data_IF_611265036948
#
_entry.id   IF_611265036948
#
_cell.length_a   1.000
_cell.length_b   1.000
_cell.length_c   1.000
_cell.angle_alpha   90.00
_cell.angle_beta   90.00
_cell.angle_gamma   90.00
#
_symmetry.space_group_name_H-M   'P 1'
#
loop_
_entity.id
_entity.type
_entity.pdbx_description
1 polymer ?
#
# COMPACT_ATOMS: atom_id res chain seq x y z
N UNK A 1 5.42 20.96 -13.29
CA UNK A 1 5.72 19.40 -12.90
C UNK A 1 4.11 18.53 -13.13
N UNK A 2 3.95 17.35 -13.81
CA UNK A 2 2.74 16.77 -14.05
C UNK A 2 2.77 15.04 -13.83
N UNK A 3 2.19 14.86 -12.76
CA UNK A 3 2.49 13.27 -12.53
C UNK A 3 1.20 12.35 -12.71
N UNK A 4 1.11 11.36 -13.54
CA UNK A 4 0.10 10.48 -13.49
C UNK A 4 0.13 8.94 -12.47
N UNK A 5 -0.88 9.01 -11.77
CA UNK A 5 -1.29 7.73 -10.53
C UNK A 5 -2.23 6.98 -11.75
N UNK A 6 -1.83 5.75 -11.41
CA UNK A 6 -2.81 4.52 -12.08
C UNK A 6 -2.60 3.81 -11.09
N UNK A 7 -4.04 3.41 -10.28
CA UNK A 7 -4.56 2.48 -9.40
C UNK A 7 -5.93 2.55 -9.77
N UNK A 8 -7.10 1.70 -8.62
CA UNK A 8 -7.91 1.37 -9.26
C UNK A 8 -9.20 2.12 -8.57
N UNK A 9 -8.90 2.52 -7.35
CA UNK A 9 -9.42 3.45 -6.75
C UNK A 9 -9.06 4.51 -5.84
N UNK A 10 -9.32 6.19 -5.58
CA UNK A 10 -8.44 7.19 -5.20
C UNK A 10 -9.58 7.66 -3.96
N UNK A 11 -9.92 7.07 -2.93
CA UNK A 11 -10.77 7.78 -1.99
C UNK A 11 -10.61 7.08 -0.14
N UNK A 12 -11.20 8.00 0.56
CA UNK A 12 -10.71 7.78 2.06
C UNK A 12 -11.12 6.34 2.98
N UNK A 13 -11.98 5.60 2.21
CA UNK A 13 -12.10 4.29 2.52
C UNK A 13 -11.93 3.55 2.16
N UNK A 14 -10.91 3.21 1.86
CA UNK A 14 -9.98 2.37 1.03
C UNK A 14 -8.55 2.20 1.20
N UNK A 15 -7.60 1.30 1.92
CA UNK A 15 -6.85 1.29 2.53
C UNK A 15 -5.57 2.31 1.27
N UNK A 16 -5.28 1.22 0.27
CA UNK A 16 -4.38 1.80 -1.02
C UNK A 16 -5.07 2.67 -1.46
N UNK A 17 -6.37 3.03 -1.72
CA UNK A 17 -7.09 4.28 -1.98
C UNK A 17 -7.05 5.58 -1.38
N UNK A 18 -6.88 5.57 -0.06
CA UNK A 18 -6.40 6.41 1.33
C UNK A 18 -5.25 6.79 1.01
N UNK A 19 -4.03 6.19 0.49
CA UNK A 19 -2.71 6.42 0.40
C UNK A 19 -2.41 7.02 -0.71
N UNK A 20 -3.24 6.86 -2.05
CA UNK A 20 -3.05 7.38 -3.10
C UNK A 20 -3.89 8.80 -2.84
N UNK A 21 -4.94 9.12 -2.42
CA UNK A 21 -5.61 10.40 -2.39
C UNK A 21 -5.08 11.51 -1.26
N UNK A 22 -4.12 10.67 -0.44
CA UNK A 22 -3.02 12.01 0.37
C UNK A 22 -1.91 12.25 -0.18
N UNK A 23 -1.49 11.16 -1.24
CA UNK A 23 -0.45 11.66 -2.57
C UNK A 23 -0.96 12.94 -3.50
N UNK A 24 -2.17 12.36 -3.90
CA UNK A 24 -2.92 13.30 -4.81
C UNK A 24 -3.14 14.36 -4.06
N UNK A 25 -3.55 15.20 -3.17
CA UNK A 25 -4.07 15.83 -2.60
C UNK A 25 -2.34 16.61 -2.05
N UNK A 26 -1.65 16.30 -1.82
CA UNK A 26 -0.47 17.13 -1.48
C UNK A 26 0.59 17.06 -2.73
N UNK A 27 0.30 16.66 -3.87
CA UNK A 27 1.16 17.45 -5.00
C UNK A 27 0.22 18.24 -5.39
N UNK A 28 -1.26 18.34 -5.23
CA UNK A 28 -2.10 19.28 -5.61
C UNK A 28 -1.55 20.95 -4.77
N UNK A 29 -1.69 20.46 -3.85
CA UNK A 29 -1.02 21.44 -2.68
C UNK A 29 0.07 22.63 -3.49
N UNK A 30 1.43 21.42 -3.81
CA UNK A 30 2.38 21.95 -3.99
C UNK A 30 2.46 22.05 -5.75
N UNK A 31 0.96 22.91 -5.80
CA UNK A 31 0.84 22.90 -7.12
C UNK A 31 1.46 21.76 -8.81
N UNK A 32 1.11 20.38 -8.42
CA UNK A 32 1.57 19.51 -9.09
C UNK A 32 0.41 19.19 -10.02
N UNK A 33 0.28 19.25 -11.50
CA UNK A 33 -0.41 18.69 -12.17
C UNK A 33 -0.95 17.26 -12.01
N UNK A 34 -1.86 16.59 -11.20
CA UNK A 34 -2.40 15.30 -11.48
C UNK A 34 -3.33 14.30 -12.46
N UNK A 35 -2.79 13.33 -12.83
CA UNK A 35 -3.35 12.80 -13.63
C UNK A 35 -3.84 11.61 -13.21
N UNK A 36 -5.31 11.30 -12.70
CA UNK A 36 -5.77 10.07 -12.30
C UNK A 36 -5.98 9.34 -13.03
N UNK A 37 -5.83 7.62 -13.67
CA UNK A 37 -5.76 6.86 -14.59
C UNK A 37 -6.27 5.74 -13.68
N UNK A 38 -7.89 5.86 -13.24
CA UNK A 38 -8.43 5.00 -12.36
C UNK A 38 -9.90 4.66 -12.16
N UNK A 39 -10.15 3.70 -11.33
CA UNK A 39 -12.04 3.22 -12.07
C UNK A 39 -12.68 4.01 -11.19
N UNK A 40 -12.64 4.50 -9.84
CA UNK A 40 -13.33 5.76 -9.17
C UNK A 40 -12.00 6.25 -8.42
N UNK A 41 -12.51 7.72 -8.23
CA UNK A 41 -12.28 8.53 -7.72
C UNK A 41 -12.89 9.61 -6.71
N UNK A 42 -12.62 9.88 -5.48
CA UNK A 42 -13.30 10.21 -4.79
C UNK A 42 -13.52 12.30 -5.24
N UNK A 43 -15.01 12.37 -5.16
CA UNK A 43 -15.22 13.67 -5.80
C UNK A 43 -14.58 15.16 -4.99
N UNK A 44 -14.00 15.16 -3.79
CA UNK A 44 -13.42 16.08 -3.26
C UNK A 44 -11.98 16.24 -3.97
N UNK A 45 -11.26 15.67 -4.33
CA UNK A 45 -9.83 15.44 -6.01
C UNK A 45 -10.82 16.45 -7.12
N UNK A 46 -11.52 15.44 -7.53
CA UNK A 46 -12.31 16.51 -8.78
C UNK A 46 -12.33 17.42 -9.21
N UNK A 47 -13.20 18.17 -7.24
CA UNK A 47 -13.11 19.94 -7.50
C UNK A 47 -12.05 20.52 -7.70
N UNK A 48 -10.91 19.91 -7.74
CA UNK A 48 -9.49 20.90 -7.99
C UNK A 48 -9.15 20.94 -9.73
N UNK A 49 -9.04 21.98 -9.92
CA UNK A 49 -8.91 22.62 -11.38
C UNK A 49 -7.56 22.06 -12.08
N UNK A 50 -6.12 21.58 -10.93
CA UNK A 50 -5.29 20.48 -11.63
C UNK A 50 -5.38 18.75 -11.40
N UNK A 51 -6.33 18.88 -11.21
CA UNK A 51 -6.74 17.31 -11.38
C UNK A 51 -7.48 17.13 -12.54
N UNK A 52 -7.34 16.08 -13.20
CA UNK A 52 -7.68 15.43 -14.82
C UNK A 52 -8.01 13.89 -14.29
N UNK A 53 -9.30 13.21 -14.58
CA UNK A 53 -9.40 11.99 -13.87
C UNK A 53 -9.43 11.09 -15.44
N UNK A 54 -8.79 10.24 -15.56
CA UNK A 54 -9.21 9.14 -16.86
C UNK A 54 -9.89 8.06 -16.08
N UNK A 55 -11.21 7.84 -16.34
CA UNK A 55 -11.89 6.49 -15.86
C UNK A 55 -12.00 5.46 -16.80
N UNK A 56 -11.37 4.15 -15.87
CA UNK A 56 -10.95 3.66 -16.47
C UNK A 56 -12.19 2.33 -16.12
N UNK A 57 -13.61 2.38 -16.47
CA UNK A 57 -14.50 1.39 -16.15
C UNK A 57 -14.35 0.10 -16.95
N UNK A 58 -14.65 -0.52 -15.78
CA UNK A 58 -14.52 -2.35 -16.53
C UNK A 58 -15.72 -2.86 -15.86
N UNK A 59 -16.24 -3.38 -16.63
CA UNK A 59 -17.22 -4.37 -16.94
C UNK A 59 -17.93 -4.97 -15.79
N UNK A 60 -18.66 -5.71 -15.34
CA UNK A 60 -19.16 -6.54 -14.42
C UNK A 60 -19.25 -7.67 -14.82
N UNK A 61 -19.68 -8.14 -16.30
CA UNK A 61 -19.06 -9.53 -17.17
C UNK A 61 -18.19 -10.16 -17.30
N UNK A 62 -17.20 -9.70 -17.02
CA UNK A 62 -15.69 -10.32 -16.92
C UNK A 62 -16.31 -11.10 -15.73
N UNK A 63 -16.15 -12.33 -15.44
CA UNK A 63 -16.36 -13.79 -14.89
C UNK A 63 -15.18 -14.04 -13.55
N UNK A 64 -14.23 -13.05 -13.83
CA UNK A 64 -13.61 -13.12 -12.50
C UNK A 64 -12.52 -12.17 -12.52
N UNK A 65 -11.59 -11.96 -11.17
CA UNK A 65 -11.10 -10.88 -10.90
C UNK A 65 -9.70 -10.86 -11.59
N UNK A 66 -9.11 -11.93 -11.46
CA UNK A 66 -8.08 -11.42 -12.39
C UNK A 66 -8.14 -11.03 -13.90
N UNK A 67 -9.29 -11.48 -14.67
CA UNK A 67 -9.33 -11.72 -15.89
C UNK A 67 -9.53 -9.49 -15.83
N UNK A 68 -10.60 -9.30 -15.18
CA UNK A 68 -10.73 -7.53 -14.51
C UNK A 68 -9.36 -6.78 -14.43
N UNK A 69 -8.98 -7.22 -13.73
CA UNK A 69 -7.20 -6.77 -13.81
C UNK A 69 -6.62 -6.57 -14.90
N UNK A 70 -6.16 -7.46 -15.52
CA UNK A 70 -5.54 -7.91 -17.16
C UNK A 70 -6.65 -6.65 -17.83
N UNK A 71 -8.16 -6.63 -17.54
CA UNK A 71 -8.54 -5.62 -18.96
C UNK A 71 -7.87 -4.31 -18.40
N UNK A 72 -7.75 -3.95 -17.03
CA UNK A 72 -7.41 -2.98 -16.50
C UNK A 72 -6.37 -2.63 -16.94
N UNK A 73 -5.64 -3.46 -16.87
CA UNK A 73 -3.75 -3.12 -17.12
C UNK A 73 -3.91 -2.95 -18.15
N UNK A 74 -4.03 -3.83 -19.48
CA UNK A 74 -4.10 -3.57 -20.59
C UNK A 74 -5.24 -1.75 -21.43
N UNK A 75 -6.13 -1.68 -20.93
CA UNK A 75 -6.62 -0.30 -20.73
C UNK A 75 -5.85 0.58 -20.41
N UNK A 76 -5.22 0.84 -19.44
CA UNK A 76 -4.29 1.59 -19.21
C UNK A 76 -2.96 1.70 -19.85
N UNK A 77 -2.86 0.28 -19.81
CA UNK A 77 -1.05 0.36 -20.82
C UNK A 77 -1.67 1.15 -22.38
N UNK A 78 -2.78 1.01 -22.83
CA UNK A 78 -3.04 1.36 -24.61
C UNK A 78 -3.37 3.40 -23.78
N UNK A 79 -4.02 3.74 -23.24
CA UNK A 79 -4.36 4.78 -23.10
C UNK A 79 -2.46 5.57 -22.53
N UNK A 80 -1.86 4.95 -21.66
CA UNK A 80 -0.20 5.37 -21.10
C UNK A 80 0.17 5.72 -22.34
N UNK A 81 0.63 4.39 -23.46
CA UNK A 81 1.21 4.21 -24.68
C UNK A 81 1.38 5.85 -25.65
N UNK A 82 -0.38 6.47 -25.49
CA UNK A 82 -0.28 7.63 -26.48
C UNK A 82 0.12 8.91 -25.46
N UNK A 83 0.11 8.92 -24.24
CA UNK A 83 0.14 9.78 -23.32
C UNK A 83 1.42 10.21 -22.59
N UNK A 84 2.24 9.20 -22.36
CA UNK A 84 3.12 8.93 -22.05
C UNK A 84 4.04 9.98 -21.62
N UNK A 85 4.13 10.94 -23.02
CA UNK A 85 5.04 11.93 -23.11
C UNK A 85 4.40 13.46 -22.05
N UNK A 86 2.71 13.37 -21.76
CA UNK A 86 2.58 14.47 -20.97
C UNK A 86 3.24 14.71 -19.25
N UNK A 87 3.54 13.48 -19.06
CA UNK A 87 3.65 12.93 -17.71
C UNK A 87 5.24 13.26 -17.46
N UNK A 88 5.74 14.13 -16.41
CA UNK A 88 7.06 13.99 -16.01
C UNK A 88 7.38 12.32 -15.01
N UNK A 89 6.51 12.10 -13.96
CA UNK A 89 6.55 11.11 -13.59
C UNK A 89 5.25 9.83 -13.61
N UNK A 90 5.59 9.10 -13.89
CA UNK A 90 3.98 8.26 -13.57
C UNK A 90 4.51 6.98 -12.39
N UNK A 91 3.52 6.66 -11.82
CA UNK A 91 3.21 6.42 -10.64
C UNK A 91 2.66 5.32 -10.77
N UNK A 92 2.42 4.08 -10.43
CA UNK A 92 1.63 3.06 -10.43
C UNK A 92 1.52 2.19 -9.11
N UNK A 93 0.66 1.07 -8.68
CA UNK A 93 0.84 0.67 -7.62
C UNK A 93 0.74 -1.24 -7.71
N UNK A 94 1.73 -2.01 -7.67
CA UNK A 94 1.92 -3.04 -8.02
C UNK A 94 1.47 -3.76 -9.51
N UNK A 95 1.24 -4.82 -9.72
CA UNK A 95 1.06 -4.83 -11.04
C UNK A 95 -0.67 -4.04 -11.58
N UNK A 96 -0.39 -2.88 -12.05
CA UNK A 96 -1.72 -2.88 -12.58
C UNK A 96 -1.73 -1.89 -13.83
N UNK A 97 -0.73 -2.09 -14.40
CA UNK A 97 -0.82 -1.80 -16.09
C UNK A 97 0.94 -2.76 -16.96
N UNK A 98 0.63 -2.64 -18.21
CA UNK A 98 1.62 -3.61 -18.64
C UNK A 98 2.74 -2.16 -18.84
N UNK A 99 2.28 -1.09 -19.21
CA UNK A 99 3.31 0.58 -19.11
C UNK A 99 4.39 0.10 -18.24
N UNK A 100 6.11 0.33 -18.38
CA UNK A 100 6.59 0.80 -17.46
C UNK A 100 6.39 1.76 -16.49
N UNK A 101 6.82 1.75 -15.57
CA UNK A 101 6.48 3.20 -14.42
C UNK A 101 8.19 3.69 -13.97
N UNK A 102 7.41 4.83 -13.51
CA UNK A 102 8.85 5.63 -12.77
C UNK A 102 8.83 5.26 -11.42
N UNK A 103 8.07 5.05 -10.99
CA UNK A 103 7.90 4.87 -9.36
C UNK A 103 6.48 3.62 -9.34
N UNK A 104 6.90 2.68 -8.55
CA UNK A 104 5.82 1.34 -8.57
C UNK A 104 5.38 1.34 -6.54
N UNK A 105 4.64 1.52 -6.04
CA UNK A 105 4.14 1.41 -4.84
C UNK A 105 3.50 -0.19 -4.24
N UNK A 106 4.43 -0.72 -3.86
CA UNK A 106 3.71 -2.15 -3.10
C UNK A 106 3.01 -1.92 -1.63
N UNK A 107 1.89 -2.12 -1.79
CA UNK A 107 0.83 -2.59 -0.92
C UNK A 107 0.53 -3.76 -0.45
N UNK A 108 1.48 -4.80 -0.94
CA UNK A 108 0.95 -6.14 -0.58
C UNK A 108 2.03 -6.89 -1.67
N UNK A 109 2.61 -8.04 -1.18
CA UNK A 109 3.50 -8.74 -1.96
C UNK A 109 2.85 -10.01 -2.45
N UNK A 110 2.31 -10.49 -3.41
CA UNK A 110 1.45 -11.89 -3.78
C UNK A 110 2.68 -12.87 -3.44
N UNK A 111 3.98 -12.90 -4.01
CA UNK A 111 4.80 -13.91 -3.94
C UNK A 111 5.65 -14.45 -1.94
N UNK A 112 5.40 -12.93 -1.17
CA UNK A 112 5.97 -13.04 0.13
C UNK A 112 4.77 -13.74 0.76
N UNK A 113 3.10 -13.34 0.47
CA UNK A 113 1.93 -14.26 0.81
C UNK A 113 1.81 -15.74 0.37
N UNK A 114 2.37 -15.51 -1.07
CA UNK A 114 2.26 -17.40 -1.40
C UNK A 114 3.49 -18.12 -0.65
N UNK A 115 4.10 -17.71 -0.18
CA UNK A 115 5.90 -18.13 0.13
C UNK A 115 5.38 -18.50 1.90
N UNK A 116 4.21 -17.43 2.49
CA UNK A 116 3.97 -17.65 4.06
C UNK A 116 3.91 -19.35 4.54
N UNK A 117 4.77 -19.65 5.84
CA UNK A 117 3.66 -21.01 6.30
C UNK A 117 2.33 -20.92 6.60
N UNK A 118 1.27 -19.31 6.27
CA UNK A 118 0.27 -19.36 7.23
C UNK A 118 -0.65 -19.00 5.03
N UNK A 119 -0.11 -19.50 4.44
CA UNK A 119 -1.00 -19.23 3.12
C UNK A 119 -2.49 -20.86 3.07
N UNK A 120 -3.32 -20.04 3.23
CA UNK A 120 -4.27 -21.42 3.46
C UNK A 120 -4.68 -22.29 2.19
N UNK A 121 -4.15 -21.58 0.94
CA UNK A 121 -5.00 -22.39 -0.44
C UNK A 121 -3.88 -23.04 -0.97
N UNK A 122 -4.78 -23.97 -1.53
CA UNK A 122 -3.81 -24.92 -2.52
C UNK A 122 -4.91 -25.81 -3.41
N UNK A 123 -4.49 -26.01 -4.70
CA UNK A 123 -4.80 -27.00 -5.88
C UNK A 123 -5.63 -27.85 -5.46
N UNK A 124 -5.70 -28.77 -4.26
CA UNK A 124 -6.47 -30.05 -3.98
C UNK A 124 -7.28 -29.75 -2.50
N UNK A 125 -6.94 -28.45 -2.24
CA UNK A 125 -8.67 -28.03 -1.17
C UNK A 125 -9.77 -27.55 -1.90
N UNK A 126 -10.45 -27.94 -3.15
CA UNK A 126 -11.53 -27.33 -3.49
C UNK A 126 -11.37 -26.07 -4.81
N UNK A 127 -12.55 -26.44 -4.92
CA UNK A 127 -12.81 -25.28 -6.53
C UNK A 127 -11.98 -23.82 -6.47
N UNK A 128 -12.91 -23.27 -5.20
CA UNK A 128 -12.43 -22.01 -4.75
C UNK A 128 -10.42 -21.37 -4.00
N UNK A 129 -10.37 -22.38 -3.74
CA UNK A 129 -8.90 -22.47 -3.36
C UNK A 129 -8.24 -22.92 -4.36
N UNK A 130 -8.29 -23.62 -5.40
CA UNK A 130 -7.64 -23.91 -6.33
C UNK A 130 -7.63 -22.69 -7.60
N UNK A 131 -8.71 -21.91 -7.51
CA UNK A 131 -8.52 -20.05 -7.72
C UNK A 131 -7.69 -19.28 -7.07
N UNK A 132 -7.64 -19.29 -6.26
CA UNK A 132 -7.11 -18.36 -5.13
C UNK A 132 -5.56 -18.82 -4.87
N UNK A 133 -5.34 -20.10 -4.90
CA UNK A 133 -3.82 -19.84 -5.66
C UNK A 133 -3.80 -19.94 -6.76
N UNK A 134 -4.02 -19.99 -8.05
CA UNK A 134 -3.73 -19.71 -9.28
C UNK A 134 -3.42 -18.26 -9.24
N UNK A 135 -4.52 -17.54 -8.67
CA UNK A 135 -4.39 -16.18 -8.59
C UNK A 135 -3.47 -15.26 -8.07
N UNK A 136 -2.87 -15.88 -7.12
CA UNK A 136 -1.94 -15.45 -5.73
C UNK A 136 -0.85 -15.53 -7.00
N UNK A 137 -0.27 -16.77 -7.45
CA UNK A 137 0.39 -17.37 -8.13
C UNK A 137 0.85 -16.00 -9.74
N UNK A 138 -0.15 -16.02 -9.95
CA UNK A 138 -0.26 -15.03 -11.43
C UNK A 138 -0.06 -13.93 -10.74
N UNK A 139 -0.68 -13.09 -10.32
CA UNK A 139 -0.50 -11.53 -9.55
C UNK A 139 1.56 -11.67 -9.08
N UNK A 140 1.73 -12.99 -8.35
CA UNK A 140 3.37 -12.98 -7.96
C UNK A 140 3.93 -13.14 -9.53
N UNK A 141 3.89 -13.62 -10.38
CA UNK A 141 4.80 -13.51 -11.30
C UNK A 141 4.70 -11.83 -12.20
N UNK A 142 3.08 -11.35 -12.29
CA UNK A 142 3.18 -9.69 -12.82
C UNK A 142 3.66 -8.80 -12.02
N UNK A 143 3.68 -9.04 -10.66
CA UNK A 143 4.12 -7.94 -9.53
C UNK A 143 5.69 -8.19 -10.08
N UNK A 144 6.18 -9.61 -9.94
CA UNK A 144 7.86 -9.74 -10.70
C UNK A 144 8.16 -9.13 -11.73
N UNK A 145 7.56 -9.59 -12.45
CA UNK A 145 7.05 -8.22 -14.54
C UNK A 145 7.49 -6.84 -13.91
N UNK A 146 6.12 -6.22 -13.11
CA UNK A 146 6.20 -5.05 -12.94
C UNK A 146 7.25 -4.22 -12.16
N UNK A 147 7.66 -4.97 -11.23
CA UNK A 147 8.42 -4.27 -10.73
C UNK A 147 10.03 -4.59 -11.09
N UNK A 148 10.45 -5.28 -12.33
CA UNK A 148 11.94 -5.22 -13.03
C UNK A 148 11.39 -3.70 -14.11
N UNK A 149 10.70 -3.46 -14.30
CA UNK A 149 10.01 -2.52 -15.13
C UNK A 149 9.87 -1.15 -14.92
N UNK A 150 10.16 -0.97 -13.17
CA UNK A 150 10.11 0.50 -12.54
C UNK A 150 11.42 0.88 -12.31
N UNK A 151 11.49 2.41 -11.95
CA UNK A 151 12.53 2.72 -12.11
C UNK A 151 12.92 2.93 -10.15
N UNK A 152 12.23 3.06 -9.42
CA UNK A 152 12.18 3.17 -8.15
C UNK A 152 10.98 2.13 -7.60
N UNK A 153 10.79 1.19 -6.59
CA UNK A 153 9.78 0.50 -6.18
C UNK A 153 9.53 1.46 -4.51
N UNK A 154 8.57 1.80 -4.18
CA UNK A 154 8.55 2.02 -3.07
C UNK A 154 7.68 0.74 -1.95
N UNK A 155 8.23 0.94 -1.08
CA UNK A 155 7.60 -0.18 -0.09
C UNK A 155 6.96 0.29 1.22
N UNK A 156 6.02 0.32 1.58
CA UNK A 156 5.12 0.61 2.58
C UNK A 156 5.53 0.16 4.16
N UNK A 157 6.37 -0.64 3.94
CA UNK A 157 7.55 -1.05 4.93
C UNK A 157 8.65 -1.96 4.97
N UNK A 158 9.20 -1.93 6.07
CA UNK A 158 10.61 -2.96 5.81
C UNK A 158 10.97 -3.99 5.25
N UNK A 159 9.49 -5.10 6.02
CA UNK A 159 8.71 -6.05 5.42
C UNK A 159 8.98 -6.18 3.79
N UNK A 160 7.85 -5.48 3.73
CA UNK A 160 7.92 -5.77 2.13
C UNK A 160 8.63 -5.32 1.31
N UNK A 161 9.68 -4.50 1.69
CA UNK A 161 10.91 -4.07 0.58
C UNK A 161 11.97 -5.01 1.21
N UNK A 162 11.99 -6.00 2.19
CA UNK A 162 12.52 -7.12 2.17
C UNK A 162 12.25 -8.53 0.81
N UNK A 163 10.83 -8.53 1.20
CA UNK A 163 9.99 -9.74 0.28
C UNK A 163 10.20 -9.32 -1.27
N UNK A 164 10.36 -7.70 -1.51
CA UNK A 164 10.43 -7.62 -3.14
C UNK A 164 11.62 -7.89 -3.25
N UNK A 165 13.34 -7.21 -2.38
CA UNK A 165 14.35 -7.28 -2.84
C UNK A 165 14.38 -9.04 -2.99
N UNK A 166 14.04 -9.94 -2.24
CA UNK A 166 14.14 -11.15 -2.49
C UNK A 166 13.71 -12.14 -3.73
N UNK A 167 12.60 -11.03 -4.54
CA UNK A 167 12.02 -11.41 -5.53
C UNK A 167 12.98 -11.27 -6.66
N UNK A 168 14.22 -11.22 -6.81
CA UNK A 168 15.28 -11.22 -7.35
C UNK A 168 15.03 -10.04 -8.80
N UNK A 169 15.00 -9.22 -8.32
CA UNK A 169 15.32 -7.51 -8.99
C UNK A 169 16.75 -7.43 -9.77
N UNK A 170 16.64 -6.43 -10.93
CA UNK A 170 17.30 -6.26 -11.44
C UNK A 170 18.21 -5.03 -11.12
N UNK A 171 19.86 -4.61 -11.30
CA UNK A 171 20.25 -3.80 -10.31
C UNK A 171 20.45 -2.30 -10.70
N UNK A 172 19.47 -2.29 -11.47
CA UNK A 172 18.87 -1.15 -12.03
C UNK A 172 17.85 -0.92 -11.19
N UNK A 173 17.20 -1.67 -10.54
CA UNK A 173 15.88 -1.15 -9.70
C UNK A 173 16.23 -0.41 -7.98
N UNK A 174 15.86 0.03 -7.98
CA UNK A 174 16.06 1.04 -6.47
C UNK A 174 14.70 0.79 -5.85
N UNK A 175 15.04 -0.10 -4.40
CA UNK A 175 13.48 -0.12 -3.83
C UNK A 175 13.97 0.75 -2.17
N UNK A 176 13.00 1.76 -2.28
CA UNK A 176 12.57 2.60 -1.23
C UNK A 176 11.83 2.32 0.18
N UNK A 177 11.73 2.15 1.64
CA UNK A 177 10.58 2.40 2.22
C UNK A 177 9.72 3.64 2.14
N UNK A 178 8.77 4.12 1.89
CA UNK A 178 7.81 4.98 2.66
C UNK A 178 6.88 4.17 3.18
N UNK A 179 6.85 4.61 4.33
CA UNK A 179 5.59 3.84 5.50
C UNK A 179 4.28 4.98 4.86
N UNK A 180 3.38 3.94 5.55
CA UNK A 180 1.71 4.85 5.14
C UNK A 180 1.70 5.44 6.06
N UNK A 181 0.38 6.84 6.10
CA UNK A 181 0.82 7.89 7.09
C UNK A 181 -0.56 7.47 7.81
N UNK A 182 -1.08 7.98 8.78
CA UNK A 182 -2.29 8.52 9.78
C UNK A 182 -2.59 9.69 10.00
N UNK A 183 -4.41 9.51 10.07
CA UNK A 183 -4.62 11.28 10.81
C UNK A 183 -4.03 11.26 12.34
N UNK A 184 -2.71 11.86 12.36
CA UNK A 184 -2.64 12.02 13.83
C UNK A 184 -3.44 12.71 14.88
N UNK A 185 -4.11 14.14 14.20
CA UNK A 185 -4.73 15.01 15.15
C UNK A 185 -5.92 14.26 14.96
N UNK A 186 -6.57 13.66 14.04
CA UNK A 186 -7.93 13.30 14.27
C UNK A 186 -8.29 12.18 14.56
N UNK A 187 -6.93 10.84 15.12
CA UNK A 187 -7.56 10.25 16.26
C UNK A 187 -6.79 10.63 17.44
N UNK A 188 -5.88 11.17 17.89
CA UNK A 188 -5.85 11.78 18.94
C UNK A 188 -6.13 12.84 19.59
N UNK A 189 -7.22 13.61 19.02
CA UNK A 189 -7.95 14.78 19.27
C UNK A 189 -9.65 13.93 20.12
N UNK A 190 -10.02 12.45 19.20
CA UNK A 190 -11.44 12.13 19.69
C UNK A 190 -11.34 11.59 21.30
N UNK A 191 -12.77 11.87 21.75
CA UNK A 191 -13.05 11.39 22.61
C UNK A 191 -13.87 9.98 22.89
N UNK A 192 -13.67 9.26 23.96
CA UNK A 192 -14.43 7.71 23.85
C UNK A 192 -15.59 7.87 24.50
N UNK A 193 -16.75 6.85 24.02
CA UNK A 193 -17.77 6.79 24.02
C UNK A 193 -18.47 5.23 24.28
N UNK A 194 -18.27 4.16 25.05
CA UNK A 194 -18.16 3.43 25.87
C UNK A 194 -20.10 3.18 25.49
N UNK A 195 -20.65 3.96 25.73
CA UNK A 195 -22.44 3.88 25.91
C UNK A 195 -22.72 3.93 24.62
N UNK A 196 -22.20 4.71 23.63
CA UNK A 196 -22.82 4.81 21.91
C UNK A 196 -22.33 3.51 21.94
N UNK A 197 -21.61 2.12 21.83
CA UNK A 197 -21.42 1.25 21.46
C UNK A 197 -21.83 -0.19 22.21
N UNK A 198 -22.89 0.69 23.13
CA UNK A 198 -23.15 -0.66 24.08
C UNK A 198 -22.30 -1.42 25.13
N UNK A 199 -20.87 -0.87 25.32
CA UNK A 199 -20.17 -1.22 26.25
C UNK A 199 -20.56 -1.68 27.42
N UNK A 200 -19.57 -2.68 28.13
CA UNK A 200 -19.79 -2.35 29.89
C UNK A 200 -18.69 -1.48 30.34
N UNK A 201 -18.93 -0.71 31.27
CA UNK A 201 -17.99 0.66 31.63
C UNK A 201 -16.98 -0.24 32.50
N UNK A 202 -17.43 -1.79 33.19
CA UNK A 202 -15.92 -2.00 34.05
C UNK A 202 -15.36 -3.44 33.11
N UNK A 203 -15.55 -3.43 32.02
CA UNK A 203 -14.86 -4.70 31.36
C UNK A 203 -13.16 -3.72 30.44
N UNK A 204 -12.02 -4.94 30.43
CA UNK A 204 -11.46 -4.65 29.81
C UNK A 204 -11.61 -4.51 28.25
N UNK A 205 -11.35 -4.01 27.69
CA UNK A 205 -12.16 -4.12 26.13
C UNK A 205 -10.65 -4.24 24.73
N UNK A 206 -10.39 -5.21 24.39
CA UNK A 206 -9.90 -5.14 23.15
C UNK A 206 -10.36 -4.43 21.82
N UNK A 207 -9.62 -4.17 21.14
CA UNK A 207 -10.29 -3.67 19.70
C UNK A 207 -9.48 -4.21 18.75
N UNK A 208 -10.29 -5.31 17.36
CA UNK A 208 -9.66 -6.01 16.47
C UNK A 208 -10.54 -5.08 15.44
N UNK A 209 -9.83 -4.71 14.16
CA UNK A 209 -10.41 -3.75 12.96
C UNK A 209 -9.61 -4.36 11.98
N UNK A 210 -10.47 -5.31 10.86
CA UNK A 210 -10.04 -6.01 9.85
C UNK A 210 -11.05 -6.61 9.23
N UNK A 211 -10.94 -6.90 7.56
CA UNK A 211 -11.95 -7.59 7.10
C UNK A 211 -12.09 -9.40 7.62
N UNK A 212 -13.36 -9.52 7.96
CA UNK A 212 -13.43 -10.71 8.95
C UNK A 212 -13.98 -11.73 8.09
N UNK A 213 -14.03 -11.68 7.18
CA UNK A 213 -13.90 -13.03 5.66
C UNK A 213 -12.47 -13.58 5.51
N UNK A 214 -11.61 -13.06 5.73
CA UNK A 214 -10.45 -14.00 5.43
C UNK A 214 -9.82 -13.82 6.75
N UNK A 215 -9.14 -15.76 6.93
CA UNK A 215 -8.42 -15.70 8.03
C UNK A 215 -6.29 -15.34 7.86
N UNK A 216 -6.53 -14.17 6.65
CA UNK A 216 -4.95 -13.74 7.17
C UNK A 216 -4.92 -12.36 8.45
N UNK A 217 -5.96 -11.95 8.67
CA UNK A 217 -5.99 -11.15 9.58
C UNK A 217 -6.22 -11.93 10.88
N UNK A 218 -7.20 -13.32 11.21
CA UNK A 218 -6.33 -13.65 12.39
C UNK A 218 -6.85 -13.61 13.62
N UNK A 219 -8.14 -12.74 13.51
CA UNK A 219 -8.90 -12.95 14.19
C UNK A 219 -9.47 -14.53 15.17
N UNK A 220 -9.59 -15.60 14.67
CA UNK A 220 -9.50 -16.83 15.19
C UNK A 220 -8.91 -16.75 16.10
N UNK A 221 -7.55 -16.64 16.06
CA UNK A 221 -6.35 -16.97 17.15
C UNK A 221 -7.02 -15.98 18.61
N UNK A 222 -7.50 -14.67 17.85
CA UNK A 222 -8.14 -13.84 19.54
C UNK A 222 -9.17 -14.61 20.19
N UNK A 223 -9.90 -15.09 19.08
CA UNK A 223 -11.31 -15.16 19.92
C UNK A 223 -10.60 -16.96 20.66
N UNK A 224 -10.10 -17.67 20.37
CA UNK A 224 -9.01 -18.52 21.33
C UNK A 224 -8.75 -17.86 22.14
N UNK A 225 -7.94 -17.08 22.35
CA UNK A 225 -7.31 -16.19 23.43
C UNK A 225 -8.11 -15.38 24.31
N UNK A 226 -9.27 -15.02 23.93
CA UNK A 226 -10.18 -14.98 25.31
C UNK A 226 -10.24 -15.97 26.02
N UNK A 227 -10.52 -17.14 25.58
CA UNK A 227 -10.34 -18.28 26.91
C UNK A 227 -9.84 -18.25 27.56
N UNK A 228 -8.42 -17.68 27.47
CA UNK A 228 -7.48 -18.24 29.06
C UNK A 228 -6.97 -16.63 29.59
N UNK A 229 -8.30 -16.09 29.21
CA UNK A 229 -8.47 -14.15 29.61
C UNK A 229 -9.85 -14.45 30.63
N UNK A 230 -9.44 -13.42 32.23
CA UNK A 230 -10.92 -13.79 33.12
C UNK A 230 -11.66 -13.15 31.91
N UNK A 231 -13.13 -13.38 32.69
CA UNK A 231 -14.67 -12.95 32.15
C UNK A 231 -14.64 -11.41 31.84
N UNK A 232 -14.42 -10.06 32.47
CA UNK A 232 -13.95 -8.96 31.86
C UNK A 232 -13.23 -8.70 31.21
N UNK A 233 -12.48 -9.32 30.84
CA UNK A 233 -12.01 -9.25 29.32
C UNK A 233 -12.98 -9.30 28.17
N UNK A 234 -13.23 -8.45 27.50
CA UNK A 234 -13.95 -8.25 25.76
C UNK A 234 -13.26 -7.82 25.02
N UNK A 235 -13.75 -8.08 23.98
CA UNK A 235 -13.75 -7.39 22.45
C UNK A 235 -14.69 -7.00 21.84
N UNK A 236 -14.11 -5.83 20.68
CA UNK A 236 -14.69 -4.67 20.33
C UNK A 236 -14.17 -5.70 18.66
N UNK A 237 -15.35 -5.79 17.95
CA UNK A 237 -14.72 -6.37 16.51
C UNK A 237 -14.94 -5.49 15.49
N UNK A 238 -14.49 -4.80 14.84
CA UNK A 238 -14.90 -3.48 13.69
C UNK A 238 -14.36 -4.39 12.31
N UNK A 239 -15.54 -4.65 11.04
CA UNK A 239 -14.91 -5.14 10.00
C UNK A 239 -16.71 -5.19 9.26
N UNK A 240 -16.54 -5.82 7.68
CA UNK A 240 -17.49 -6.39 7.34
C UNK A 240 -17.61 -7.36 7.47
N UNK A 241 -18.93 -7.99 8.57
CA UNK A 241 -19.40 -9.03 8.94
C UNK A 241 -20.16 -9.67 8.23
N UNK A 242 -21.23 -9.25 6.78
CA UNK A 242 -21.56 -10.49 6.28
C UNK A 242 -20.78 -11.63 5.24
N UNK A 243 -21.20 -12.61 6.06
CA UNK A 243 -20.15 -13.71 5.49
C UNK A 243 -19.06 -14.17 6.36
N UNK A 244 -19.00 -13.44 7.33
CA UNK A 244 -17.89 -14.07 7.87
C UNK A 244 -18.29 -14.99 9.16
N UNK A 245 -17.62 -15.93 9.80
CA UNK A 245 -17.41 -16.95 10.05
C UNK A 245 -17.45 -17.26 11.78
N UNK A 246 -16.85 -15.71 12.38
CA UNK A 246 -16.49 -15.71 13.53
C UNK A 246 -17.66 -15.25 14.37
N UNK A 247 -18.69 -14.88 13.86
CA UNK A 247 -19.30 -15.00 15.29
C UNK A 247 -19.90 -16.93 15.75
N UNK A 248 -20.22 -17.34 14.53
CA UNK A 248 -20.45 -19.19 14.76
C UNK A 248 -19.25 -19.29 15.51
N UNK A 249 -17.89 -18.98 15.22
CA UNK A 249 -17.05 -19.05 16.17
C UNK A 249 -16.90 -18.98 17.28
N UNK A 250 -17.25 -17.68 18.02
CA UNK A 250 -17.60 -17.44 19.10
C UNK A 250 -18.53 -18.09 19.86
N UNK A 251 -19.64 -18.20 19.55
CA UNK A 251 -20.46 -19.18 19.77
C UNK A 251 -19.94 -20.93 20.18
N UNK A 252 -20.01 -21.10 19.22
CA UNK A 252 -19.04 -22.45 19.70
C UNK A 252 -17.87 -22.73 20.37
N UNK A 253 -16.80 -21.87 20.68
CA UNK A 253 -16.14 -21.66 21.66
C UNK A 253 -16.67 -21.04 23.29
N UNK A 254 -18.06 -20.76 22.90
CA UNK A 254 -18.98 -20.65 24.33
C UNK A 254 -18.46 -19.30 25.09
N UNK A 255 -17.49 -18.31 24.28
CA UNK A 255 -17.70 -16.87 24.44
C UNK A 255 -18.36 -15.78 23.66
N UNK A 256 -19.57 -15.68 23.02
CA UNK A 256 -20.36 -15.18 22.35
C UNK A 256 -20.83 -13.60 23.11
N UNK A 257 -20.61 -13.72 24.73
CA UNK A 257 -21.09 -13.27 25.82
C UNK A 257 -19.97 -11.64 25.45
N UNK A 258 -18.73 -12.06 25.39
CA UNK A 258 -17.47 -11.23 25.11
C UNK A 258 -17.14 -10.30 24.01
N UNK A 259 -18.10 -11.02 22.77
CA UNK A 259 -17.53 -10.14 21.45
C UNK A 259 -18.54 -9.73 21.09
N UNK A 260 -17.94 -8.48 20.82
CA UNK A 260 -19.04 -7.27 20.33
C UNK A 260 -18.72 -7.14 18.86
N UNK A 261 -19.36 -7.66 17.80
CA UNK A 261 -19.43 -7.73 16.77
C UNK A 261 -20.01 -6.61 15.78
N UNK A 262 -19.57 -4.57 15.40
CA UNK A 262 -20.07 -3.57 14.77
C UNK A 262 -20.22 -3.96 13.94
N UNK A 263 -19.89 -4.53 13.31
CA UNK A 263 -19.93 -4.26 11.61
C UNK A 263 -18.75 -3.01 11.70
N UNK A 264 -19.32 -2.40 9.86
CA UNK A 264 -18.34 -1.15 9.68
C UNK A 264 -18.59 -0.15 10.63
N UNK A 265 -17.66 0.31 11.28
CA UNK A 265 -18.11 1.53 11.90
C UNK A 265 -17.13 3.03 11.55
N UNK A 266 -17.65 4.06 11.44
CA UNK A 266 -17.34 5.37 10.62
C UNK A 266 -16.96 6.12 11.46
N UNK A 267 -17.06 6.27 12.77
CA UNK A 267 -16.25 6.87 13.91
C UNK A 267 -14.85 5.91 14.49
N UNK A 268 -14.45 5.76 13.77
CA UNK A 268 -13.18 4.89 14.26
C UNK A 268 -12.06 5.36 15.15
N UNK A 269 -12.11 7.13 15.21
CA UNK A 269 -11.35 8.14 16.55
C UNK A 269 -12.41 7.53 18.10
N UNK A 270 -13.27 7.37 17.93
CA UNK A 270 -14.80 7.60 18.66
C UNK A 270 -14.12 5.76 19.33
N UNK A 271 -14.49 5.24 18.73
CA UNK A 271 -14.36 3.82 18.93
C UNK A 271 -12.86 3.27 19.03
N UNK A 272 -11.38 3.93 19.04
CA UNK A 272 -10.55 3.47 19.50
C UNK A 272 -10.20 4.00 20.53
N UNK A 273 -10.90 5.37 21.10
CA UNK A 273 -10.90 6.10 22.52
C UNK A 273 -11.84 5.32 23.52
N UNK A 274 -12.75 4.29 23.12
CA UNK A 274 -13.66 3.58 23.95
C UNK A 274 -13.29 2.16 24.58
N UNK A 275 -11.83 2.01 23.58
CA UNK A 275 -11.07 0.54 24.38
C UNK A 275 -9.48 0.72 24.85
N UNK A 276 -9.55 -0.41 25.49
CA UNK A 276 -8.24 -0.21 26.36
C UNK A 276 -7.17 -0.39 25.62
N UNK A 277 -7.19 -1.88 24.71
CA UNK A 277 -5.72 -1.91 23.95
C UNK A 277 -6.27 -2.51 22.53
N UNK A 278 -5.23 -2.68 21.61
CA UNK A 278 -5.42 -3.23 20.19
C UNK A 278 -4.67 -4.57 19.90
N UNK A 279 -5.48 -5.33 19.81
CA UNK A 279 -4.92 -6.83 19.21
C UNK A 279 -5.09 -6.90 17.78
N UNK A 280 -3.84 -7.15 16.93
CA UNK A 280 -3.42 -7.71 15.30
C UNK A 280 -2.71 -8.68 15.09
N UNK A 281 -3.23 -9.67 15.85
CA UNK A 281 -1.88 -10.84 15.57
C UNK A 281 -1.84 -11.42 13.84
N UNK A 282 -2.35 -10.06 13.23
CA UNK A 282 -2.22 -10.83 11.28
C UNK A 282 -1.35 -11.66 10.98
N UNK A 283 -1.64 -12.86 10.34
CA UNK A 283 -0.48 -14.19 9.64
C UNK A 283 0.36 -13.05 8.31
N UNK A 284 -0.08 -12.09 7.61
CA UNK A 284 0.06 -11.49 6.69
C UNK A 284 -0.48 -9.98 6.58
N UNK A 285 0.60 -8.76 6.48
CA UNK A 285 0.21 -8.06 6.24
C UNK A 285 1.37 -6.86 5.58
N UNK A 286 0.72 -6.07 4.67
CA UNK A 286 1.98 -5.12 3.89
C UNK A 286 2.42 -3.99 5.14
N UNK A 287 1.44 -2.96 5.51
CA UNK A 287 1.15 -1.86 6.66
C UNK A 287 -0.28 -1.67 6.80
N UNK A 288 -0.29 -1.87 8.21
CA UNK A 288 -1.86 -1.88 8.69
C UNK A 288 -1.90 -0.52 9.20
N UNK A 289 -2.90 -0.12 8.06
CA UNK A 289 -3.37 1.47 8.60
C UNK A 289 -4.24 1.74 10.29
N UNK A 290 -4.94 0.61 10.24
CA UNK A 290 -5.53 0.14 11.49
C UNK A 290 -4.52 -0.18 12.93
N UNK A 291 -3.35 -0.02 12.68
CA UNK A 291 -2.41 -0.09 13.30
C UNK A 291 -1.94 0.90 14.17
N UNK A 292 -1.71 1.58 12.75
CA UNK A 292 -1.17 3.47 13.16
C UNK A 292 -2.38 4.24 13.11
N UNK A 293 -3.68 3.57 12.84
CA UNK A 293 -4.71 4.34 13.57
C UNK A 293 -4.87 4.47 14.88
N UNK A 294 -4.50 3.02 15.65
CA UNK A 294 -4.50 2.26 17.25
C UNK A 294 -3.54 3.27 18.18
N UNK A 295 -2.14 3.37 17.32
CA UNK A 295 -0.98 4.01 17.87
C UNK A 295 -1.37 5.35 18.25
N UNK A 296 -2.01 6.08 16.80
CA UNK A 296 -2.30 7.58 16.85
C UNK A 296 -3.30 7.71 18.02
N UNK A 297 -4.27 6.89 18.30
CA UNK A 297 -5.35 6.88 19.47
C UNK A 297 -4.68 6.75 20.74
N UNK A 298 -3.69 6.25 20.82
CA UNK A 298 -2.71 6.13 22.19
C UNK A 298 -3.54 4.99 22.63
N UNK A 299 -3.60 4.01 21.76
CA UNK A 299 -3.75 2.30 22.43
C UNK A 299 -2.13 1.94 22.38
N UNK A 300 -2.27 0.90 23.45
CA UNK A 300 -1.19 0.29 23.49
C UNK A 300 -1.30 -1.28 22.39
N UNK A 301 -0.57 -1.82 21.48
CA UNK A 301 -1.13 -2.11 20.60
C UNK A 301 -0.16 -4.23 20.43
N UNK A 302 -0.94 -5.09 20.73
CA UNK A 302 -0.65 -6.24 20.32
C UNK A 302 -0.41 -6.90 19.08
N UNK A 303 0.81 -7.21 18.32
CA UNK A 303 0.62 -7.38 17.01
C UNK A 303 1.54 -8.47 16.81
N UNK A 304 1.56 -9.41 15.93
CA UNK A 304 2.48 -10.47 15.15
C UNK A 304 3.89 -10.33 14.21
N UNK A 305 4.91 -10.35 14.56
CA UNK A 305 6.02 -10.29 13.44
C UNK A 305 6.09 -10.33 11.61
N UNK A 306 5.00 -10.96 11.44
CA UNK A 306 4.48 -11.21 10.58
C UNK A 306 3.34 -10.19 9.88
N UNK A 307 2.84 -9.05 10.69
CA UNK A 307 2.53 -8.31 10.42
C UNK A 307 3.13 -7.12 9.73
N UNK A 308 3.37 -6.59 8.53
CA UNK A 308 4.15 -5.51 8.43
C UNK A 308 3.59 -4.07 9.04
N UNK A 309 4.30 -3.49 9.61
CA UNK A 309 4.69 -2.09 10.84
C UNK A 309 4.66 -2.96 12.13
N UNK A 310 4.97 -4.13 12.60
CA UNK A 310 5.61 -4.35 13.99
C UNK A 310 6.95 -4.41 13.94
N UNK A 311 7.58 -3.59 12.69
CA UNK A 311 9.18 -3.50 12.78
C UNK A 311 8.77 -2.57 13.53
N UNK A 312 7.99 -1.22 13.18
CA UNK A 312 8.02 -0.05 14.27
C UNK A 312 7.75 0.01 15.76
N UNK A 313 7.10 -0.85 15.97
CA UNK A 313 6.94 -1.19 17.38
C UNK A 313 8.19 -1.78 18.61
N UNK A 314 7.83 -0.56 19.51
CA UNK A 314 8.99 -1.24 20.50
C UNK A 314 7.94 -1.40 22.07
N UNK A 315 9.61 -1.81 22.58
CA UNK A 315 8.44 -2.88 23.96
C UNK A 315 8.16 -1.64 24.96
N UNK A 316 8.10 -0.25 24.74
CA UNK A 316 7.54 0.50 25.19
C UNK A 316 6.09 1.10 24.77
N UNK A 317 5.71 0.86 23.79
CA UNK A 317 4.34 1.69 22.29
C UNK A 317 4.03 0.35 22.67
N UNK A 318 4.31 -1.07 22.54
CA UNK A 318 3.02 -2.39 22.33
C UNK A 318 4.08 -3.47 22.63
N UNK A 319 3.46 -4.79 22.20
CA UNK A 319 3.98 -6.54 22.07
C UNK A 319 3.51 -7.03 20.90
N UNK A 320 5.40 -7.61 20.16
CA UNK A 320 5.19 -8.05 19.39
C UNK A 320 5.21 -9.70 19.51
N UNK A 321 4.42 -10.58 18.69
CA UNK A 321 4.26 -11.89 18.97
C UNK A 321 5.35 -12.47 18.08
N UNK A 322 6.00 -13.26 18.12
CA UNK A 322 7.07 -14.09 17.47
C UNK A 322 5.89 -15.37 16.33
N UNK A 323 5.15 -16.02 16.95
CA UNK A 323 3.65 -16.49 16.32
C UNK A 323 2.35 -15.99 16.58
N UNK A 324 1.57 -15.25 15.20
CA UNK A 324 0.40 -14.85 14.90
C UNK A 324 -0.56 -15.69 15.54
N UNK A 325 -0.25 -17.47 15.91
CA UNK A 325 -1.20 -18.55 15.64
C UNK A 325 -0.93 -19.08 17.40
N UNK A 326 -0.30 -18.08 18.20
CA UNK A 326 -0.08 -18.53 19.55
C UNK A 326 -0.75 -18.25 20.38
N UNK A 327 -2.41 -18.73 21.05
CA UNK A 327 -3.28 -18.03 21.31
C UNK A 327 -2.84 -17.72 22.93
N UNK A 328 -2.05 -18.42 23.57
CA UNK A 328 -1.40 -18.85 25.46
C UNK A 328 -0.58 -17.01 24.88
N UNK A 329 0.45 -17.15 24.37
CA UNK A 329 1.25 -15.97 23.78
C UNK A 329 0.07 -14.44 23.36
N UNK A 330 -0.67 -14.38 23.00
CA UNK A 330 -1.69 -13.72 23.14
C UNK A 330 -2.46 -13.39 24.32
N UNK A 331 -3.06 -14.37 24.83
CA UNK A 331 -3.27 -14.02 26.27
C UNK A 331 -2.49 -13.66 27.20
N UNK A 332 -1.05 -14.08 27.02
CA UNK A 332 0.02 -13.39 28.20
C UNK A 332 0.13 -12.20 28.00
N UNK A 333 0.38 -11.66 26.75
CA UNK A 333 0.34 -10.22 26.58
C UNK A 333 -0.72 -9.47 26.80
N UNK A 334 -1.75 -9.90 26.48
CA UNK A 334 -2.97 -9.02 27.06
C UNK A 334 -3.40 -8.81 28.57
N UNK A 335 -3.00 -10.07 29.12
CA UNK A 335 -3.42 -10.08 30.49
C UNK A 335 -2.64 -9.04 30.97
N UNK A 336 -1.00 -9.25 30.84
CA UNK A 336 0.15 -8.30 31.05
C UNK A 336 -0.66 -6.31 30.85
N UNK A 337 -1.69 -6.01 30.46
CA UNK A 337 -1.59 -4.71 29.67
C UNK A 337 -3.22 -4.79 30.66
N UNK A 338 -3.98 -5.68 30.49
CA UNK A 338 -5.06 -5.78 31.52
C UNK A 338 -4.96 -5.66 33.51
N UNK A 339 -3.63 -6.15 33.85
CA UNK A 339 -3.52 -6.29 34.99
C UNK A 339 -2.76 -4.78 35.53
N UNK A 340 -2.07 -4.04 34.62
CA UNK A 340 -1.39 -3.00 35.19
C UNK A 340 -2.15 -1.94 34.03
N UNK A 341 -2.47 -0.84 35.02
CA UNK A 341 -3.18 0.25 34.18
C UNK A 341 -2.19 1.25 34.01
N UNK A 342 -1.32 1.66 34.64
CA UNK A 342 0.05 2.54 34.72
C UNK A 342 0.74 2.28 33.54
N UNK A 343 1.13 0.94 33.32
CA UNK A 343 1.94 0.31 32.51
C UNK A 343 1.05 0.90 31.07
N UNK A 344 -0.25 -0.36 31.04
CA UNK A 344 -0.95 0.38 29.70
C UNK A 344 -0.94 1.70 29.56
N UNK A 345 -0.68 2.77 30.41
CA UNK A 345 -1.34 4.13 30.34
C UNK A 345 -0.29 4.46 29.27
N UNK A 346 1.05 4.28 29.91
CA UNK A 346 2.51 4.85 29.65
C UNK A 346 2.91 4.51 28.16
N UNK A 347 2.23 3.19 28.11
CA UNK A 347 2.48 2.63 26.78
C UNK A 347 1.89 2.73 25.99
N UNK A 348 0.34 3.41 26.07
CA UNK A 348 -0.46 3.81 24.73
C UNK A 348 0.02 5.52 24.67
N UNK A 349 0.55 6.56 25.45
CA UNK A 349 1.26 7.65 25.75
C UNK A 349 2.93 7.17 24.34
N UNK A 350 3.55 5.94 24.52
CA UNK A 350 4.47 5.97 24.01
C UNK A 350 3.59 5.60 22.39
N UNK A 351 2.72 4.76 22.04
CA UNK A 351 2.32 4.55 21.02
C UNK A 351 2.04 5.58 20.32
N UNK A 352 1.30 6.74 20.78
CA UNK A 352 0.92 8.07 20.21
C UNK A 352 1.96 8.93 19.64
N UNK A 353 2.80 9.25 20.75
CA UNK A 353 4.05 10.04 20.18
C UNK A 353 4.94 9.24 19.46
N UNK A 354 5.34 8.05 19.03
CA UNK A 354 6.15 7.40 17.93
C UNK A 354 4.82 7.36 16.86
N UNK A 355 4.15 7.53 16.58
CA UNK A 355 2.46 7.37 15.81
C UNK A 355 2.65 9.37 15.11
N UNK A 356 2.91 9.90 15.74
CA UNK A 356 3.39 11.28 15.52
C UNK A 356 4.24 11.43 14.10
N UNK A 357 5.81 10.63 14.12
CA UNK A 357 6.57 10.33 13.03
C UNK A 357 5.65 9.46 11.67
N UNK A 358 4.34 9.57 12.14
CA UNK A 358 4.00 8.68 10.65
C UNK A 358 2.75 9.38 10.24
N UNK A 359 2.84 10.53 10.39
CA UNK A 359 1.60 11.16 9.74
C UNK A 359 1.42 11.79 8.23
N UNK A 360 0.21 11.85 7.88
CA UNK A 360 -0.12 11.77 5.99
C UNK A 360 0.10 12.49 5.30
N UNK A 361 1.33 14.00 6.00
CA UNK A 361 1.94 15.35 5.17
C UNK A 361 3.76 14.65 5.15
N UNK A 362 3.92 13.72 5.89
CA UNK A 362 5.57 13.68 5.94
C UNK A 362 5.71 12.21 5.19
N UNK A 363 4.57 11.35 4.83
CA UNK A 363 4.44 10.23 3.76
C UNK A 363 4.42 10.82 2.19
N UNK A 364 3.46 11.87 2.30
CA UNK A 364 3.26 13.07 0.87
C UNK A 364 4.66 13.31 0.56
N UNK A 365 5.13 14.40 2.05
CA UNK A 365 6.59 14.98 1.04
C UNK A 365 7.76 13.92 0.56
N UNK A 366 7.97 12.76 1.14
CA UNK A 366 8.62 12.18 1.10
C UNK A 366 8.16 11.48 -0.27
N UNK A 367 7.05 11.60 -1.06
CA UNK A 367 6.53 10.94 -2.45
C UNK A 367 6.68 12.32 -3.15
N UNK A 368 6.34 13.52 -3.05
CA UNK A 368 6.73 14.66 -3.53
C UNK A 368 8.25 15.19 -4.16
N UNK A 369 9.27 14.58 -2.69
CA UNK A 369 10.78 15.09 -2.94
C UNK A 369 11.11 14.11 -4.32
N UNK A 370 10.49 12.69 -4.32
CA UNK A 370 11.01 11.20 -4.89
C UNK A 370 10.53 11.40 -6.59
N UNK A 371 9.61 12.35 -6.59
CA UNK A 371 9.15 12.57 -7.61
C UNK A 371 9.71 13.94 -8.58
N UNK A 372 10.04 14.91 -7.49
CA UNK A 372 11.27 16.21 -8.12
C UNK A 372 12.22 15.63 -8.76
N UNK A 373 13.07 14.22 -7.69
CA UNK A 373 13.77 14.23 -7.90
C UNK A 373 13.92 13.31 -8.97
N UNK A 374 12.64 12.30 -9.93
CA UNK A 374 12.59 11.95 -11.16
C UNK A 374 12.17 12.71 -11.88
N UNK A 375 11.81 13.79 -12.21
CA UNK A 375 11.53 14.93 -12.66
C UNK A 375 12.67 15.36 -13.45
N UNK A 376 13.83 15.60 -12.47
CA UNK A 376 15.17 16.32 -12.61
C UNK A 376 15.39 15.60 -13.54
N UNK A 377 15.94 14.33 -13.64
CA UNK A 377 17.04 13.10 -13.75
C UNK A 377 16.17 13.27 -15.21
N UNK A 378 14.65 13.32 -15.44
CA UNK A 378 14.13 13.04 -17.03
C UNK A 378 14.48 14.16 -17.68
N UNK A 379 14.45 15.36 -16.93
CA UNK A 379 15.05 16.55 -18.24
C UNK A 379 16.31 16.48 -18.12
N UNK A 380 17.58 16.49 -17.45
CA UNK A 380 18.56 16.29 -17.44
C UNK A 380 19.10 14.89 -18.62
N UNK A 381 17.99 13.97 -19.03
CA UNK A 381 18.12 12.98 -20.04
C UNK A 381 18.13 13.62 -21.12
N UNK A 382 16.53 14.14 -21.48
CA UNK A 382 15.88 14.67 -22.36
C UNK A 382 17.36 15.78 -22.86
N UNK A 383 17.57 16.66 -21.97
CA UNK A 383 18.50 18.13 -22.18
C UNK A 383 19.98 17.04 -23.31
N UNK A 384 20.61 16.29 -22.45
CA UNK A 384 21.89 15.62 -23.26
C UNK A 384 21.37 14.39 -24.49
N UNK A 385 20.09 13.66 -24.36
CA UNK A 385 19.71 12.88 -25.67
C UNK A 385 19.56 14.32 -26.87
N UNK A 386 19.14 16.18 -26.54
CA UNK A 386 18.91 16.89 -27.42
C UNK A 386 20.62 17.56 -27.76
N UNK A 387 21.29 17.56 -27.27
CA UNK A 387 22.67 17.77 -27.36
C UNK A 387 23.09 16.94 -28.01
N UNK A 388 22.98 15.58 -27.79
CA UNK A 388 23.67 14.76 -28.63
C UNK A 388 23.26 14.58 -29.84
N UNK A 389 21.90 14.41 -30.18
CA UNK A 389 21.13 14.71 -31.88
C UNK A 389 21.29 15.88 -32.18
N UNK A 390 21.75 16.94 -31.69
CA UNK A 390 22.29 18.23 -32.61
C UNK A 390 23.89 18.03 -33.27
N UNK A 391 24.42 17.12 -32.32
CA UNK A 391 26.00 17.13 -32.72
C UNK A 391 26.13 15.77 -33.68
N UNK A 392 25.28 14.95 -33.65
CA UNK A 392 25.10 13.81 -35.05
C UNK A 392 24.66 14.45 -35.90
N UNK A 393 23.85 15.61 -35.89
CA UNK A 393 23.21 16.17 -37.14
C UNK A 393 24.25 17.04 -37.71
N UNK A 394 25.23 17.60 -36.75
CA UNK A 394 26.19 18.50 -37.27
C UNK A 394 27.78 18.12 -38.01
N UNK A 395 27.71 16.94 -37.34
CA UNK A 395 28.97 15.71 -37.95
C UNK A 395 28.15 15.36 -39.06
N UNK A 396 27.10 14.99 -39.28
CA UNK A 396 26.42 14.25 -40.50
C UNK A 396 26.63 15.45 -41.82
N UNK A 397 26.34 16.93 -41.03
CA UNK A 397 26.14 17.89 -42.48
C UNK A 397 27.68 17.80 -43.14
N UNK A 398 28.34 18.07 -41.80
CA UNK A 398 30.09 18.47 -42.48
C UNK A 398 30.51 17.15 -43.21
N UNK A 399 30.47 16.01 -42.90
CA UNK A 399 30.77 14.86 -43.83
C UNK A 399 30.13 14.30 -45.46
N UNK A 400 28.92 15.41 -45.18
CA UNK A 400 28.03 15.56 -46.34
C UNK A 400 28.55 16.63 -47.05
N UNK A 401 29.34 17.89 -46.65
CA UNK A 401 30.04 19.00 -47.58
C UNK A 401 31.33 18.37 -48.27
N UNK A 402 32.19 17.69 -47.17
CA UNK A 402 33.51 17.29 -48.01
C UNK A 402 33.32 15.94 -48.52
N UNK A 403 32.14 14.88 -48.81
CA UNK A 403 32.10 13.98 -49.42
C UNK A 403 31.55 14.89 -50.73
N UNK A 404 30.88 16.33 -51.08
CA UNK A 404 30.60 16.73 -52.07
C UNK A 404 31.60 17.30 -52.59
N UNK A 405 32.57 18.00 -51.73
CA UNK A 405 34.47 18.40 -52.22
C UNK A 405 34.57 17.89 -52.75
N UNK A 406 35.25 16.32 -52.36
CA UNK A 406 35.74 15.30 -52.83
C UNK A 406 35.05 14.91 -54.24
N UNK A 407 33.83 14.85 -54.22
CA UNK A 407 33.29 14.63 -55.92
C UNK A 407 33.35 16.00 -56.72
N UNK A 408 33.27 17.00 -56.34
CA UNK A 408 33.43 18.44 -57.30
C UNK A 408 35.68 18.35 -58.00
N UNK A 409 35.91 17.71 -56.83
CA UNK A 409 38.08 17.90 -57.28
C UNK A 409 37.79 17.09 -57.79
N UNK A 410 37.42 15.84 -57.75
CA UNK A 410 37.25 14.73 -58.91
C UNK A 410 37.07 14.95 -60.43
N UNK A 411 35.53 15.62 -60.20
CA UNK A 411 35.43 16.03 -61.38
C UNK A 411 36.27 17.04 -62.70
N UNK A 412 36.69 17.93 -61.62
CA UNK A 412 37.80 19.38 -62.01
C UNK A 412 38.88 18.17 -62.49
N UNK A 413 39.60 17.48 -62.05
CA UNK A 413 40.95 16.49 -62.47
C UNK A 413 40.66 15.61 -63.44
N UNK A 414 39.23 15.18 -64.00
CA UNK A 414 38.91 14.54 -64.66
C UNK A 414 38.90 14.89 -66.05
N UNK A 415 38.47 16.42 -66.31
CA UNK A 415 38.54 17.22 -67.28
C UNK A 415 39.72 17.92 -67.63
N UNK A 416 40.58 17.91 -66.64
CA UNK A 416 42.01 18.30 -66.98
C UNK A 416 43.19 17.35 -67.64
N UNK A 417 42.86 16.12 -67.94
CA UNK A 417 43.35 15.17 -68.51
C UNK A 417 43.31 14.64 -69.98
N UNK A 418 41.57 15.50 -70.53
CA UNK A 418 41.54 15.50 -72.01
C UNK A 418 41.68 16.22 -72.63
N UNK A 419 42.27 17.48 -72.54
CA UNK A 419 43.65 18.65 -73.41
C UNK A 419 44.62 17.90 -73.18
#
# INVERSE_FOLDING_TARGET
>A
MRVAIVTHVVRHNDGQGRVNHEIARAALEENIGVTLVASHVAPDLLAHPNVRWVPMKIGRWWPTNLLRQQVFAFKSAMWLRSHRREFDVLHVNGFITWAPADVNTSHFVHSGWFGSKYYPFGLTKGVWSAYQSVYTRCNALLERWAYRRSKVITAVSQKVADEIRAIGLTPHNRVDVIYNGVDTQGFAAATGDRTKFGFPTDAFLLLFVGDLRTPRKNLGTVLQALKHLPEHVQIAVAGFLPGSPYPEQAKALGIAHRVHFLGLVKEMPVLMHSVDAFVFPSRYEAMSLSLLEAMAAGLPVVTARTAGGAEIITPECGIVLDDPDDPKALAGAVARLADNDDARRAMGVAANELATGFGWARMAEQYIALYRQLAGQQMDRRRSEAEAAVVAKTDALTLNTLAGQTIHHNAQNAQGQQL
#
